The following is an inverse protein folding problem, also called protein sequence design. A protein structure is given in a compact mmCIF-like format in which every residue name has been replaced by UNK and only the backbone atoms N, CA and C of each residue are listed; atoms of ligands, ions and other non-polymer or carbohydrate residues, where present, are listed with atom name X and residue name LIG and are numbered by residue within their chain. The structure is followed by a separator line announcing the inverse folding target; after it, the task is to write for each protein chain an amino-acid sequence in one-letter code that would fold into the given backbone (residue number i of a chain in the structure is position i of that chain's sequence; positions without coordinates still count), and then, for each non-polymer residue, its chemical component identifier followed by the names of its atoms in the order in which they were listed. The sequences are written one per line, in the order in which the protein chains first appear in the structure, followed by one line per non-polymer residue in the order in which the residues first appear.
data_IF_478292532576
#
_entry.id   IF_478292532576
#
_cell.length_a   1.000
_cell.length_b   1.000
_cell.length_c   1.000
_cell.angle_alpha   90.00
_cell.angle_beta   90.00
_cell.angle_gamma   90.00
#
_symmetry.space_group_name_H-M   'P 1'
#
loop_
_entity.id
_entity.type
_entity.pdbx_description
1 polymer ?
#
# COMPACT_ATOMS: atom_id res chain seq x y z
N UNK A 1 -11.33 63.55 -5.37
CA UNK A 1 -11.58 61.93 -4.47
C UNK A 1 -11.91 61.29 -5.52
N UNK A 2 -10.77 60.44 -6.22
CA UNK A 2 -10.97 59.85 -7.21
C UNK A 2 -10.48 57.91 -6.44
N UNK A 3 -10.88 57.05 -6.67
CA UNK A 3 -10.80 55.60 -5.82
C UNK A 3 -10.67 55.04 -6.82
N UNK A 4 -8.86 54.59 -7.28
CA UNK A 4 -8.61 53.19 -8.09
C UNK A 4 -8.84 52.36 -7.38
N UNK A 5 -9.42 51.44 -8.34
CA UNK A 5 -10.32 50.12 -8.32
C UNK A 5 -9.18 49.47 -8.68
N UNK A 6 -8.30 48.95 -7.75
CA UNK A 6 -7.18 47.79 -8.62
C UNK A 6 -8.22 46.29 -8.90
N UNK A 7 -7.70 46.25 -10.20
CA UNK A 7 -8.15 44.51 -10.75
C UNK A 7 -7.28 43.74 -10.53
N UNK A 8 -7.78 42.45 -10.25
CA UNK A 8 -7.25 41.60 -9.45
C UNK A 8 -6.30 40.60 -10.26
N UNK A 9 -5.41 40.05 -10.60
CA UNK A 9 -4.62 39.41 -10.88
C UNK A 9 -4.82 37.35 -11.03
N UNK A 10 -6.00 37.30 -10.60
CA UNK A 10 -6.23 35.89 -10.05
C UNK A 10 -7.51 35.21 -11.35
N UNK A 11 -7.87 36.14 -11.98
CA UNK A 11 -8.86 35.41 -13.05
C UNK A 11 -7.97 35.06 -14.80
N UNK A 12 -6.84 35.05 -14.64
CA UNK A 12 -6.80 35.18 -16.36
C UNK A 12 -5.69 33.63 -16.05
N UNK A 13 -5.19 32.96 -14.74
CA UNK A 13 -4.42 31.49 -15.27
C UNK A 13 -5.69 30.51 -15.11
N UNK A 14 -6.47 30.55 -14.45
CA UNK A 14 -8.32 29.77 -14.75
C UNK A 14 -8.50 29.30 -16.32
N UNK A 15 -7.76 30.03 -17.53
CA UNK A 15 -8.35 30.00 -19.14
C UNK A 15 -7.46 28.95 -19.33
N UNK A 16 -6.32 28.71 -19.01
CA UNK A 16 -5.21 28.40 -20.34
C UNK A 16 -5.14 26.58 -20.01
N UNK A 17 -5.98 26.05 -18.63
CA UNK A 17 -5.78 24.49 -18.66
C UNK A 17 -7.39 23.65 -19.13
N UNK A 18 -7.90 24.82 -19.68
CA UNK A 18 -9.47 23.82 -20.29
C UNK A 18 -9.74 23.57 -21.29
N UNK A 19 -8.52 24.15 -22.24
CA UNK A 19 -8.32 23.94 -23.93
C UNK A 19 -7.65 22.17 -24.01
N UNK A 20 -6.45 21.73 -23.12
CA UNK A 20 -6.00 21.00 -23.35
C UNK A 20 -6.77 19.46 -23.03
N UNK A 21 -7.73 19.48 -22.57
CA UNK A 21 -8.27 18.46 -21.81
C UNK A 21 -9.72 17.96 -23.22
N UNK A 22 -10.13 18.65 -23.51
CA UNK A 22 -11.09 18.25 -24.51
C UNK A 22 -10.63 17.53 -25.58
N UNK A 23 -9.74 17.32 -25.89
CA UNK A 23 -8.97 16.92 -27.11
C UNK A 23 -8.47 15.45 -27.09
N UNK A 24 -8.86 14.52 -25.53
CA UNK A 24 -8.39 12.94 -25.83
C UNK A 24 -9.66 12.25 -25.91
N UNK A 25 -11.20 12.72 -25.73
CA UNK A 25 -11.95 12.10 -25.53
C UNK A 25 -12.98 11.60 -26.95
N UNK A 26 -12.41 11.59 -27.88
CA UNK A 26 -13.14 10.83 -29.23
C UNK A 26 -12.80 9.83 -29.62
N UNK A 27 -12.94 8.87 -28.99
CA UNK A 27 -12.86 7.44 -29.24
C UNK A 27 -13.77 6.63 -30.23
N UNK A 28 -13.64 6.03 -31.71
CA UNK A 28 -14.71 5.70 -32.67
C UNK A 28 -15.78 4.66 -31.89
N UNK A 29 -16.91 4.72 -32.37
CA UNK A 29 -18.09 3.86 -31.66
C UNK A 29 -17.64 2.39 -31.90
N UNK A 30 -17.82 1.31 -31.18
CA UNK A 30 -17.61 -0.29 -31.37
C UNK A 30 -18.29 -0.56 -32.47
N UNK A 31 -18.17 -0.91 -33.39
CA UNK A 31 -18.56 -1.82 -34.43
C UNK A 31 -18.99 -3.06 -34.18
N UNK A 32 -19.82 -4.06 -34.84
CA UNK A 32 -20.62 -4.90 -34.45
C UNK A 32 -19.30 -6.42 -34.43
N UNK A 33 -19.35 -6.90 -33.51
CA UNK A 33 -18.96 -8.20 -33.46
C UNK A 33 -19.95 -9.26 -33.28
N UNK A 34 -20.18 -10.08 -34.63
CA UNK A 34 -21.39 -10.63 -35.25
C UNK A 34 -20.87 -12.44 -34.51
N UNK A 35 -22.04 -13.30 -33.26
CA UNK A 35 -22.18 -14.15 -33.86
C UNK A 35 -20.88 -15.20 -34.05
N UNK A 36 -20.41 -16.09 -33.22
CA UNK A 36 -19.78 -17.42 -33.42
C UNK A 36 -20.35 -18.28 -32.14
N UNK A 37 -21.01 -19.64 -33.66
CA UNK A 37 -21.78 -20.77 -32.88
C UNK A 37 -21.21 -21.39 -31.85
N UNK A 38 -21.83 -21.96 -30.91
CA UNK A 38 -21.58 -22.36 -30.11
C UNK A 38 -22.25 -24.26 -30.13
N UNK A 39 -21.68 -24.94 -31.59
CA UNK A 39 -22.04 -26.46 -31.35
C UNK A 39 -20.97 -27.47 -31.41
N UNK A 40 -20.61 -28.47 -30.71
CA UNK A 40 -19.58 -29.44 -30.49
C UNK A 40 -19.64 -29.93 -29.01
N UNK A 41 -20.46 -30.80 -29.54
CA UNK A 41 -20.15 -32.12 -28.49
C UNK A 41 -19.07 -33.39 -28.60
N UNK A 42 -18.29 -33.52 -27.25
CA UNK A 42 -18.03 -34.69 -27.18
C UNK A 42 -16.27 -34.80 -28.00
N UNK A 43 -15.19 -34.95 -26.41
CA UNK A 43 -14.55 -35.96 -26.66
C UNK A 43 -13.46 -36.30 -25.14
N UNK A 44 -14.37 -37.08 -24.32
CA UNK A 44 -13.19 -37.45 -23.33
C UNK A 44 -12.20 -37.97 -23.93
N UNK A 45 -11.05 -37.68 -23.85
CA UNK A 45 -9.46 -38.38 -23.91
C UNK A 45 -8.86 -38.57 -22.68
N UNK A 46 -9.01 -39.93 -22.85
CA UNK A 46 -8.15 -40.42 -21.57
C UNK A 46 -7.07 -40.73 -22.07
N UNK A 47 -5.63 -40.28 -21.64
CA UNK A 47 -4.26 -40.34 -21.54
C UNK A 47 -3.75 -40.55 -20.65
N UNK A 48 -2.77 -41.91 -20.66
CA UNK A 48 -1.76 -42.04 -19.16
C UNK A 48 -0.76 -41.44 -18.48
N UNK A 49 -0.51 -41.88 -17.55
CA UNK A 49 0.41 -40.60 -17.01
C UNK A 49 1.85 -41.44 -17.24
N UNK A 50 2.60 -40.84 -18.36
CA UNK A 50 3.82 -41.07 -19.05
C UNK A 50 5.12 -40.36 -17.66
N UNK A 51 5.80 -41.37 -16.68
CA UNK A 51 6.77 -41.27 -16.11
C UNK A 51 7.87 -41.07 -17.30
N UNK A 52 8.05 -39.69 -17.30
CA UNK A 52 9.50 -39.53 -18.27
C UNK A 52 10.12 -38.74 -17.51
N UNK A 53 11.51 -39.12 -16.90
CA UNK A 53 12.51 -38.65 -16.64
C UNK A 53 13.36 -37.79 -17.48
N UNK A 54 12.43 -37.01 -18.15
CA UNK A 54 13.81 -35.94 -18.46
C UNK A 54 14.26 -34.70 -17.69
N UNK A 55 16.01 -35.14 -17.44
CA UNK A 55 17.14 -33.68 -17.06
C UNK A 55 16.57 -32.66 -17.34
N UNK A 56 15.76 -31.62 -16.58
CA UNK A 56 15.76 -30.73 -16.71
C UNK A 56 16.37 -29.76 -16.03
N UNK A 57 17.78 -29.97 -16.86
CA UNK A 57 19.00 -28.96 -16.74
C UNK A 57 18.37 -27.84 -16.28
N UNK A 58 18.38 -27.37 -15.04
CA UNK A 58 17.91 -25.95 -14.44
C UNK A 58 19.00 -25.26 -14.63
N UNK A 59 18.25 -24.21 -15.62
CA UNK A 59 18.95 -23.45 -16.22
C UNK A 59 18.87 -22.21 -15.06
N UNK A 60 19.71 -21.63 -14.51
CA UNK A 60 20.21 -20.55 -12.85
C UNK A 60 18.50 -19.80 -13.52
N UNK A 61 17.96 -19.97 -12.65
CA UNK A 61 17.15 -19.15 -12.46
C UNK A 61 17.20 -17.80 -12.31
N UNK A 62 17.53 -16.63 -13.14
CA UNK A 62 17.75 -15.39 -12.91
C UNK A 62 17.10 -14.40 -11.59
N UNK A 63 18.05 -14.51 -10.54
CA UNK A 63 17.64 -14.22 -9.33
C UNK A 63 17.15 -12.81 -10.04
N UNK A 64 15.88 -12.36 -9.86
CA UNK A 64 15.47 -10.90 -10.36
C UNK A 64 16.26 -9.65 -9.58
N UNK A 65 16.95 -9.55 -10.70
CA UNK A 65 18.17 -8.40 -10.02
C UNK A 65 17.66 -7.34 -9.30
N UNK A 66 18.06 -7.46 -7.74
CA UNK A 66 17.24 -6.64 -6.55
C UNK A 66 16.84 -5.37 -7.38
N UNK A 67 15.52 -4.90 -7.48
CA UNK A 67 15.17 -3.67 -8.22
C UNK A 67 15.55 -2.61 -7.62
N UNK A 68 16.28 -1.29 -7.72
CA UNK A 68 17.03 -0.37 -7.43
C UNK A 68 15.77 0.47 -6.24
N UNK A 69 15.91 0.36 -4.95
CA UNK A 69 14.88 1.04 -4.24
C UNK A 69 13.62 2.07 -4.95
N UNK A 70 12.51 1.48 -4.78
CA UNK A 70 11.77 2.45 -4.95
C UNK A 70 11.46 3.67 -4.50
N UNK A 71 11.27 4.43 -5.17
CA UNK A 71 10.84 6.65 -4.65
C UNK A 71 10.67 6.16 -3.39
N UNK A 72 11.17 7.59 -2.63
CA UNK A 72 11.05 7.60 -1.09
C UNK A 72 9.42 7.93 -1.45
N UNK A 73 8.88 7.64 -0.42
CA UNK A 73 6.96 8.33 0.03
C UNK A 73 7.45 10.16 0.16
N UNK A 74 6.33 10.19 -0.67
CA UNK A 74 5.97 11.76 -0.44
C UNK A 74 5.93 12.08 1.21
N UNK A 75 6.51 13.61 1.25
CA UNK A 75 6.34 14.20 2.82
C UNK A 75 5.23 14.17 2.98
N UNK A 76 4.02 14.61 2.20
CA UNK A 76 2.35 14.51 2.69
C UNK A 76 1.70 13.06 3.07
N UNK A 77 2.34 12.05 2.66
CA UNK A 77 1.71 10.73 2.87
C UNK A 77 2.10 10.35 4.64
N UNK A 78 3.48 10.99 4.44
CA UNK A 78 4.66 10.90 6.23
C UNK A 78 3.80 11.36 6.74
N UNK A 79 2.76 12.71 7.02
CA UNK A 79 2.44 13.82 7.42
C UNK A 79 0.93 12.90 7.80
N UNK A 80 0.45 12.36 6.69
CA UNK A 80 -0.76 12.00 6.68
C UNK A 80 -1.01 10.40 7.70
N UNK A 81 0.16 9.91 7.49
CA UNK A 81 0.39 8.74 8.36
C UNK A 81 0.38 8.86 10.01
N UNK A 82 1.35 10.19 10.23
CA UNK A 82 1.23 10.67 11.68
C UNK A 82 0.06 11.47 12.16
N UNK A 83 -0.88 11.88 11.61
CA UNK A 83 -2.14 12.31 11.84
C UNK A 83 -2.78 11.38 12.13
N UNK A 84 -2.94 9.99 11.33
CA UNK A 84 -4.18 9.07 11.68
C UNK A 84 -3.52 8.31 13.42
N UNK A 85 -2.30 8.15 13.30
CA UNK A 85 -1.45 7.93 14.88
C UNK A 85 -1.85 8.71 15.64
N UNK A 86 -1.62 10.08 15.44
CA UNK A 86 -1.66 11.04 16.69
C UNK A 86 -3.01 11.26 16.54
N UNK A 87 -4.09 11.00 16.33
CA UNK A 87 -5.65 10.91 16.18
C UNK A 87 -6.22 9.84 16.86
N UNK A 88 -5.56 8.56 16.50
CA UNK A 88 -5.83 7.44 17.08
C UNK A 88 -5.63 7.51 19.00
N UNK A 89 -4.09 7.90 18.97
CA UNK A 89 -3.86 8.29 20.34
C UNK A 89 -4.49 8.84 20.99
N UNK A 90 -5.29 10.07 20.49
CA UNK A 90 -5.90 10.87 21.61
C UNK A 90 -7.30 10.50 21.39
N UNK A 91 -7.90 9.32 20.57
CA UNK A 91 -8.94 8.63 20.60
C UNK A 91 -8.79 7.20 21.79
N UNK A 92 -7.95 7.50 21.60
CA UNK A 92 -7.44 6.24 23.20
C UNK A 92 -7.63 6.77 24.25
N UNK A 93 -7.02 7.80 23.96
CA UNK A 93 -6.78 8.53 25.41
C UNK A 93 -8.35 8.83 25.92
N UNK A 94 -9.36 9.39 25.25
CA UNK A 94 -10.88 9.46 25.06
C UNK A 94 -11.51 8.21 25.32
N UNK A 95 -11.37 7.41 24.98
CA UNK A 95 -11.68 6.16 24.75
C UNK A 95 -11.58 5.53 26.73
N UNK A 96 -10.49 5.45 26.87
CA UNK A 96 -10.19 5.38 28.28
C UNK A 96 -10.75 6.28 29.47
N UNK A 97 -10.48 7.10 29.35
CA UNK A 97 -11.18 8.43 30.17
C UNK A 97 -12.23 8.63 30.38
N UNK A 98 -13.32 7.85 29.68
CA UNK A 98 -14.91 7.94 29.83
C UNK A 98 -15.17 6.41 30.25
N UNK A 99 -14.48 5.58 30.80
CA UNK A 99 -14.40 4.38 31.30
C UNK A 99 -14.58 2.94 30.15
N UNK A 100 -14.48 3.69 29.14
CA UNK A 100 -14.43 2.52 27.84
C UNK A 100 -13.64 1.93 27.19
N UNK A 101 -12.43 1.50 28.32
CA UNK A 101 -11.31 0.56 28.06
C UNK A 101 -11.92 -0.86 28.25
N UNK A 102 -11.02 -1.57 27.69
CA UNK A 102 -11.95 -2.72 28.26
C UNK A 102 -10.92 -3.39 29.67
N UNK A 103 -11.07 -4.35 29.94
CA UNK A 103 -10.69 -4.73 31.17
C UNK A 103 -8.81 -5.43 30.56
N UNK A 104 -8.09 -5.26 31.47
CA UNK A 104 -6.71 -5.64 31.16
C UNK A 104 -6.58 -7.20 30.83
N UNK A 105 -6.61 -7.47 29.80
CA UNK A 105 -6.01 -8.93 29.11
C UNK A 105 -4.89 -10.06 29.82
N UNK A 106 -4.69 -10.61 30.55
CA UNK A 106 -3.47 -11.12 30.98
C UNK A 106 -3.47 -12.49 30.46
N UNK A 107 -2.42 -12.90 29.42
CA UNK A 107 -1.91 -14.04 29.35
C UNK A 107 -1.53 -14.44 30.15
N UNK A 108 -1.23 -16.10 30.45
CA UNK A 108 -0.67 -17.08 31.48
C UNK A 108 0.90 -16.75 31.03
N UNK A 109 1.23 -16.91 30.23
CA UNK A 109 2.71 -16.48 29.73
C UNK A 109 2.98 -15.65 28.61
N UNK A 110 4.41 -15.26 28.50
CA UNK A 110 4.91 -14.58 27.25
C UNK A 110 4.38 -15.13 26.21
N UNK A 111 4.40 -16.41 26.12
CA UNK A 111 4.64 -17.00 24.39
C UNK A 111 2.90 -16.98 24.35
N UNK A 112 1.92 -16.75 25.28
CA UNK A 112 0.47 -16.45 24.67
C UNK A 112 0.27 -15.06 24.31
N UNK A 113 1.15 -14.14 24.58
CA UNK A 113 1.28 -12.39 24.61
C UNK A 113 1.54 -12.55 23.18
N UNK A 114 2.88 -13.27 22.60
CA UNK A 114 3.08 -12.69 21.42
C UNK A 114 1.99 -13.61 20.05
N UNK A 115 1.42 -15.02 20.82
CA UNK A 115 0.60 -15.76 19.87
C UNK A 115 -0.65 -14.40 19.52
N UNK A 116 -0.87 -13.81 20.58
CA UNK A 116 -2.41 -12.83 20.49
C UNK A 116 -2.04 -12.00 19.67
N UNK A 117 -0.57 -11.21 19.51
CA UNK A 117 -0.33 -10.16 18.80
C UNK A 117 0.00 -10.85 17.28
N UNK A 118 0.44 -12.01 16.58
CA UNK A 118 0.13 -12.43 15.73
C UNK A 118 -0.69 -12.50 14.99
N UNK A 119 -1.83 -13.49 16.26
CA UNK A 119 -3.49 -13.70 15.46
C UNK A 119 -3.99 -11.69 15.50
N UNK A 120 -3.86 -11.23 16.25
CA UNK A 120 -4.10 -9.37 16.21
C UNK A 120 -3.83 -8.77 14.88
N UNK A 121 -2.50 -8.71 14.53
CA UNK A 121 -1.53 -8.25 13.00
C UNK A 121 -2.35 -8.66 11.90
N UNK A 122 -2.69 -10.44 12.05
CA UNK A 122 -3.71 -10.71 10.97
C UNK A 122 -5.25 -10.29 10.85
N UNK A 123 -5.35 -10.29 12.16
CA UNK A 123 -6.67 -9.60 12.12
C UNK A 123 -6.70 -8.18 11.74
N UNK A 124 -6.00 -7.54 11.76
CA UNK A 124 -5.98 -6.17 11.32
C UNK A 124 -5.65 -6.10 9.60
N UNK A 125 -4.64 -7.17 9.22
CA UNK A 125 -4.30 -7.30 7.81
C UNK A 125 -5.76 -7.16 6.92
N UNK A 126 -6.53 -8.47 7.88
CA UNK A 126 -8.08 -8.77 6.55
C UNK A 126 -8.70 -8.04 7.20
N UNK A 127 -8.96 -7.40 8.34
CA UNK A 127 -9.81 -6.14 8.02
C UNK A 127 -9.65 -4.74 7.24
N UNK A 128 -8.10 -4.48 6.91
CA UNK A 128 -7.52 -3.24 5.74
C UNK A 128 -7.63 -3.42 4.55
N UNK A 129 -7.54 -5.27 4.04
CA UNK A 129 -7.41 -5.82 2.75
C UNK A 129 -8.63 -4.89 2.09
N UNK A 130 -9.98 -4.88 2.57
CA UNK A 130 -11.25 -3.91 1.42
C UNK A 130 -10.88 -2.74 1.37
N UNK A 131 -10.13 -2.26 2.29
CA UNK A 131 -9.57 -0.30 1.77
C UNK A 131 -8.82 -0.16 1.67
N UNK A 132 -7.58 -1.08 0.95
CA UNK A 132 -6.68 -0.78 0.04
C UNK A 132 -7.18 -0.46 -0.91
N UNK A 133 -8.13 -0.72 -1.81
CA UNK A 133 -8.62 -0.54 -2.92
C UNK A 133 -9.03 0.31 -3.12
N UNK A 134 -9.36 1.70 -2.37
CA UNK A 134 -9.46 2.82 -1.92
C UNK A 134 -8.17 4.00 -2.27
N UNK A 135 -7.20 3.23 -1.61
CA UNK A 135 -5.72 3.93 -1.10
C UNK A 135 -5.61 4.74 -3.03
N UNK A 136 -4.81 5.82 -2.91
CA UNK A 136 -4.35 6.28 -4.15
C UNK A 136 -3.01 5.44 -4.50
N UNK A 137 -2.78 5.67 -6.23
CA UNK A 137 -1.82 5.53 -6.80
C UNK A 137 -2.10 4.18 -7.86
N UNK A 138 -3.13 3.22 -7.62
CA UNK A 138 -3.47 2.06 -8.73
C UNK A 138 -3.77 3.00 -9.99
N UNK A 139 -4.38 3.73 -10.41
CA UNK A 139 -4.51 4.19 -11.71
C UNK A 139 -3.52 4.73 -12.49
N UNK A 140 -2.12 5.05 -11.71
CA UNK A 140 -1.16 5.01 -12.55
C UNK A 140 0.01 4.03 -12.51
N UNK A 141 -0.19 3.03 -11.86
CA UNK A 141 0.09 1.62 -12.04
C UNK A 141 -0.35 0.87 -12.97
N UNK A 142 -2.01 0.93 -13.54
CA UNK A 142 -3.07 0.38 -14.16
C UNK A 142 -2.30 1.39 -16.04
N UNK A 143 -2.26 2.62 -15.78
CA UNK A 143 -1.18 2.98 -16.61
C UNK A 143 -0.51 2.64 -17.09
N UNK A 144 0.98 2.41 -16.80
CA UNK A 144 2.24 2.16 -16.79
C UNK A 144 2.23 0.78 -17.14
N UNK A 145 1.44 0.13 -16.91
CA UNK A 145 1.34 -1.39 -17.03
C UNK A 145 0.57 -1.67 -18.93
N UNK A 146 -0.12 -0.80 -18.95
CA UNK A 146 -0.90 -0.32 -20.21
C UNK A 146 0.11 0.20 -21.20
N UNK A 147 0.78 0.96 -21.10
CA UNK A 147 1.66 1.72 -21.66
C UNK A 147 2.92 0.46 -22.23
N UNK A 148 3.05 -0.01 -21.01
CA UNK A 148 4.10 -1.49 -21.38
C UNK A 148 3.84 -2.53 -22.21
N UNK A 149 2.25 -2.59 -22.32
CA UNK A 149 1.99 -3.17 -22.90
C UNK A 149 1.73 -3.02 -24.31
N UNK A 150 1.32 -1.36 -24.43
CA UNK A 150 1.35 -0.89 -25.46
C UNK A 150 2.58 -1.40 -26.77
N UNK A 151 3.90 -0.70 -25.84
CA UNK A 151 5.48 -0.81 -26.26
C UNK A 151 5.83 -1.97 -27.03
N UNK A 152 5.53 -2.95 -25.99
CA UNK A 152 5.41 -4.57 -26.30
C UNK A 152 4.92 -5.10 -27.61
N UNK A 153 3.56 -4.94 -27.77
CA UNK A 153 2.97 -4.86 -28.80
C UNK A 153 2.98 -4.50 -30.12
N UNK A 154 3.71 -3.46 -30.04
CA UNK A 154 3.89 -2.62 -31.44
C UNK A 154 5.48 -3.17 -32.28
N UNK A 155 6.00 -4.12 -32.01
CA UNK A 155 6.92 -4.66 -32.63
C UNK A 155 7.93 -3.88 -32.97
N UNK A 156 8.15 -2.27 -32.69
CA UNK A 156 9.23 -1.80 -33.10
C UNK A 156 9.64 -1.57 -32.13
N UNK A 157 11.50 -1.00 -32.35
CA UNK A 157 12.10 -0.40 -31.11
C UNK A 157 11.58 0.88 -30.42
N UNK A 158 11.00 1.06 -29.23
CA UNK A 158 10.63 2.39 -28.77
C UNK A 158 11.48 3.08 -28.85
N UNK A 159 10.93 4.28 -29.30
CA UNK A 159 11.44 5.48 -29.39
C UNK A 159 12.04 6.22 -28.04
N UNK A 160 13.42 6.60 -28.66
CA UNK A 160 14.02 7.49 -26.83
C UNK A 160 12.64 8.50 -25.95
N UNK A 161 12.60 9.09 -27.11
CA UNK A 161 10.74 9.49 -25.91
C UNK A 161 10.16 8.97 -25.45
N UNK A 162 9.47 8.05 -26.11
CA UNK A 162 8.39 6.67 -25.52
C UNK A 162 9.17 6.47 -24.13
N UNK A 163 10.86 5.85 -24.23
CA UNK A 163 11.61 5.26 -23.26
C UNK A 163 11.32 6.28 -21.71
N UNK A 164 11.61 7.70 -22.27
CA UNK A 164 11.68 8.86 -21.10
C UNK A 164 10.26 8.62 -20.34
N UNK A 165 9.55 8.67 -21.52
CA UNK A 165 7.86 8.87 -20.74
C UNK A 165 7.09 7.86 -20.34
N UNK A 166 7.56 6.99 -20.43
CA UNK A 166 7.74 5.25 -20.00
C UNK A 166 8.51 5.15 -18.27
N UNK A 167 9.68 5.64 -18.38
CA UNK A 167 10.64 6.34 -16.72
C UNK A 167 9.73 7.66 -16.37
N UNK A 168 9.78 8.46 -16.36
CA UNK A 168 8.75 9.16 -15.74
C UNK A 168 7.21 8.84 -15.16
N UNK A 169 6.15 7.67 -15.92
CA UNK A 169 5.55 6.93 -15.28
C UNK A 169 5.54 6.11 -14.20
N UNK A 170 6.71 5.16 -14.92
CA UNK A 170 7.29 4.44 -13.50
C UNK A 170 7.45 5.16 -12.23
N UNK A 171 8.61 6.35 -12.11
CA UNK A 171 8.75 7.09 -11.03
C UNK A 171 7.65 7.52 -10.31
N UNK A 172 6.64 7.76 -10.91
CA UNK A 172 5.14 8.35 -10.48
C UNK A 172 4.50 7.13 -9.89
N UNK A 173 4.45 5.71 -10.37
CA UNK A 173 4.12 3.93 -10.06
C UNK A 173 4.28 4.30 -8.48
N UNK A 174 5.73 4.55 -8.54
CA UNK A 174 6.86 4.00 -7.54
C UNK A 174 6.71 4.98 -6.46
N UNK A 175 6.56 6.14 -6.57
CA UNK A 175 5.79 7.16 -5.30
C UNK A 175 4.86 7.17 -5.10
N UNK A 176 3.35 6.70 -5.45
CA UNK A 176 2.25 6.16 -5.63
C UNK A 176 2.49 5.24 -4.67
N UNK A 177 3.13 3.84 -4.85
CA UNK A 177 3.43 3.02 -4.11
C UNK A 177 3.60 2.91 -2.50
N UNK A 178 4.86 3.55 -2.74
CA UNK A 178 5.71 4.18 -1.51
C UNK A 178 4.71 4.84 -0.17
N UNK A 179 4.09 5.86 -1.33
CA UNK A 179 2.87 6.73 -0.31
C UNK A 179 1.75 5.96 0.39
N UNK A 180 1.40 4.71 -0.78
CA UNK A 180 -0.18 4.15 -0.55
C UNK A 180 0.30 3.11 0.80
N UNK A 181 2.11 2.90 0.70
CA UNK A 181 2.53 1.81 2.10
C UNK A 181 3.05 2.47 3.39
N UNK A 182 3.06 3.77 3.39
CA UNK A 182 3.05 4.82 4.40
C UNK A 182 1.68 4.80 5.18
N UNK A 183 0.94 5.45 4.37
CA UNK A 183 -0.81 5.74 4.73
C UNK A 183 -1.55 4.26 5.04
N UNK A 184 -1.18 3.26 4.49
CA UNK A 184 -1.80 1.70 5.15
C UNK A 184 -1.46 1.00 6.27
N UNK A 185 0.11 1.77 7.08
CA UNK A 185 0.99 1.71 8.03
C UNK A 185 0.52 2.67 8.72
N UNK A 186 0.47 3.74 8.64
CA UNK A 186 -0.22 4.32 9.19
C UNK A 186 -1.95 4.54 9.90
N UNK A 187 -2.70 3.85 9.29
CA UNK A 187 -4.14 3.36 9.48
C UNK A 187 -4.27 1.85 10.32
N UNK A 188 -3.05 1.11 9.60
CA UNK A 188 -2.82 -0.20 10.88
C UNK A 188 -2.99 0.39 11.94
N UNK A 189 -2.09 0.98 12.10
CA UNK A 189 -1.25 1.69 13.70
C UNK A 189 -2.86 2.12 14.26
N UNK A 190 -3.27 3.34 13.75
CA UNK A 190 -4.73 3.80 14.50
C UNK A 190 -5.31 2.93 14.85
N UNK A 191 -5.64 1.82 14.07
CA UNK A 191 -7.31 0.58 13.94
C UNK A 191 -6.25 -0.26 14.84
N UNK A 192 -5.38 -0.68 15.28
CA UNK A 192 -4.51 -1.34 16.09
C UNK A 192 -4.79 -0.92 17.65
N UNK A 193 -4.15 0.14 17.44
CA UNK A 193 -3.98 1.31 18.70
C UNK A 193 -5.77 1.10 19.56
N UNK A 194 -7.04 1.88 18.80
CA UNK A 194 -8.28 1.79 19.15
C UNK A 194 -8.81 0.79 19.70
N UNK A 195 -8.48 -0.42 18.57
CA UNK A 195 -8.87 -1.60 19.00
C UNK A 195 -7.88 -2.07 20.19
N UNK A 196 -6.94 -1.87 20.61
CA UNK A 196 -5.91 -2.37 21.93
C UNK A 196 -6.94 -1.82 23.13
N UNK A 197 -6.95 -0.60 23.04
CA UNK A 197 -7.48 0.20 24.16
C UNK A 197 -9.13 -0.05 24.39
N UNK A 198 -9.99 -0.57 23.20
CA UNK A 198 -11.57 -1.13 23.65
C UNK A 198 -11.27 -2.15 23.78
N UNK A 199 -10.94 -3.26 23.61
CA UNK A 199 -10.09 -4.70 23.95
C UNK A 199 -9.44 -5.33 25.16
N UNK A 200 -8.96 -3.90 25.95
CA UNK A 200 -8.19 -4.20 27.21
C UNK A 200 -6.77 -5.17 26.81
N UNK A 201 -6.37 -5.14 25.70
CA UNK A 201 -5.06 -5.80 25.27
C UNK A 201 -3.91 -4.73 25.35
N UNK A 202 -2.74 -4.68 25.81
CA UNK A 202 -1.65 -3.75 26.44
C UNK A 202 -0.72 -4.53 26.48
N UNK A 203 0.31 -4.35 25.83
CA UNK A 203 1.59 -5.58 25.46
C UNK A 203 2.45 -5.22 26.39
N UNK A 204 2.86 -3.90 27.11
CA UNK A 204 3.75 -3.56 28.07
C UNK A 204 3.08 -3.80 29.24
N UNK A 205 1.74 -3.86 29.65
CA UNK A 205 1.30 -4.39 30.91
C UNK A 205 1.04 -5.79 30.69
N UNK A 206 0.82 -6.67 29.78
CA UNK A 206 0.79 -7.77 29.64
C UNK A 206 2.64 -8.80 29.88
N UNK A 207 3.49 -8.07 29.52
CA UNK A 207 4.91 -8.55 29.78
C UNK A 207 5.75 -7.79 31.63
N UNK A 208 5.02 -6.92 31.93
CA UNK A 208 5.62 -6.30 33.17
C UNK A 208 4.56 -6.46 34.23
N UNK A 209 3.72 -7.28 34.60
CA UNK A 209 2.78 -7.89 35.38
C UNK A 209 1.78 -6.94 36.08
N UNK A 210 1.09 -7.15 36.68
CA UNK A 210 0.13 -6.56 37.57
C UNK A 210 0.45 -5.58 38.58
N UNK A 211 1.92 -5.38 39.26
CA UNK A 211 1.95 -4.53 40.06
C UNK A 211 3.13 -3.03 39.18
N UNK A 212 2.83 -3.25 37.45
CA UNK A 212 3.88 -2.25 36.88
C UNK A 212 2.50 -1.01 36.84
N UNK A 213 2.98 0.35 37.59
CA UNK A 213 2.40 1.51 37.19
C UNK A 213 2.77 2.23 36.51
N UNK A 214 4.14 2.23 35.41
CA UNK A 214 5.40 2.98 34.76
C UNK A 214 4.40 3.52 33.58
N UNK A 215 3.87 3.18 33.08
CA UNK A 215 2.70 4.24 32.66
C UNK A 215 1.21 3.82 32.20
N UNK A 216 0.37 4.65 31.99
CA UNK A 216 -0.75 5.10 31.85
C UNK A 216 -1.30 3.90 30.77
N UNK A 217 -2.16 3.56 30.98
CA UNK A 217 -2.68 2.43 30.10
C UNK A 217 -3.20 2.93 28.30
N UNK A 218 -3.25 4.43 28.42
CA UNK A 218 -3.98 4.74 27.21
C UNK A 218 -2.40 4.71 26.44
N UNK A 219 -1.41 4.97 26.52
CA UNK A 219 0.26 4.94 26.32
C UNK A 219 0.23 3.39 26.13
N UNK A 220 0.40 2.66 26.71
CA UNK A 220 0.56 1.02 26.18
C UNK A 220 -0.42 0.53 24.81
N UNK A 221 -1.64 1.20 24.30
CA UNK A 221 -2.66 1.08 23.70
C UNK A 221 -1.86 1.70 22.48
N UNK A 222 -0.77 2.66 22.52
CA UNK A 222 -0.28 3.03 21.21
C UNK A 222 0.74 2.64 20.62
N UNK A 223 1.60 2.01 22.09
CA UNK A 223 3.00 0.92 22.09
C UNK A 223 2.28 -0.42 21.17
N UNK A 224 1.04 -1.34 21.60
CA UNK A 224 0.76 -1.85 21.00
C UNK A 224 0.43 -1.82 19.72
N UNK A 225 -0.33 -0.87 19.72
CA UNK A 225 -0.72 -0.59 18.36
C UNK A 225 0.25 -0.12 17.04
N UNK A 226 1.56 0.34 17.48
CA UNK A 226 3.05 0.42 17.16
C UNK A 226 3.58 -1.11 16.44
N UNK A 227 3.37 -1.87 17.54
CA UNK A 227 3.62 -2.51 17.76
C UNK A 227 3.18 -4.28 16.46
N UNK A 228 2.43 -3.75 16.59
CA UNK A 228 0.98 -4.54 15.56
C UNK A 228 1.30 -4.04 14.50
N UNK A 229 1.20 -2.79 14.07
CA UNK A 229 1.35 -1.99 12.65
C UNK A 229 2.52 -2.45 12.41
N UNK A 230 4.07 -2.70 12.67
CA UNK A 230 5.64 -3.07 11.88
C UNK A 230 5.52 -4.68 12.28
N UNK A 231 4.23 -5.39 12.33
CA UNK A 231 4.36 -6.87 11.93
C UNK A 231 3.30 -6.91 10.99
N UNK A 232 2.72 -5.68 10.48
CA UNK A 232 1.86 -5.93 8.84
C UNK A 232 3.15 -6.01 7.32
N UNK A 233 3.27 -6.51 6.73
CA UNK A 233 3.68 -6.49 5.23
C UNK A 233 3.99 -5.25 5.10
N UNK A 234 3.27 -4.27 4.95
CA UNK A 234 3.88 -2.95 4.41
C UNK A 234 4.94 -2.18 4.81
N UNK A 235 5.34 -2.95 6.34
CA UNK A 235 6.37 -2.19 7.22
C UNK A 235 8.14 -3.29 6.08
N UNK A 236 7.69 -4.22 6.45
CA UNK A 236 8.95 -4.95 5.28
C UNK A 236 8.96 -4.67 3.94
N UNK A 237 8.41 -4.30 3.30
CA UNK A 237 8.37 -3.79 1.80
C UNK A 237 8.95 -2.46 2.04
N UNK A 238 8.72 -1.62 3.08
CA UNK A 238 9.44 -0.42 3.46
C UNK A 238 11.14 -0.15 3.73
N UNK A 239 11.36 -1.40 4.66
CA UNK A 239 12.50 -1.52 5.19
C UNK A 239 13.67 -2.05 3.53
N UNK A 240 12.50 -3.17 2.91
CA UNK A 240 13.53 -2.89 1.79
C UNK A 240 14.25 -1.89 0.79
N UNK A 241 12.79 -1.49 0.93
CA UNK A 241 13.11 -0.11 0.10
C UNK A 241 13.98 0.88 0.59
N UNK A 242 14.24 1.02 1.88
CA UNK A 242 15.03 2.04 2.78
C UNK A 242 16.91 2.01 2.78
N UNK A 243 16.75 0.54 2.42
CA UNK A 243 17.90 -0.20 1.90
C UNK A 243 18.66 0.13 0.97
N UNK A 244 19.29 1.68 1.07
CA UNK A 244 20.04 1.91 -0.05
C UNK A 244 20.55 0.56 -0.60
N UNK A 245 19.89 -0.04 -2.45
CA UNK A 245 21.06 -0.89 -2.62
C UNK A 245 22.96 -0.44 -2.34
N UNK A 246 23.49 -1.58 -1.29
CA UNK A 246 25.16 -0.93 -1.00
C UNK A 246 25.70 -1.26 -2.58
N UNK A 247 25.58 -0.26 -2.69
CA UNK A 247 26.42 0.34 -4.23
C UNK A 247 28.11 -0.60 -4.04
N UNK A 248 28.22 -1.63 -4.57
CA UNK A 248 29.49 -2.42 -4.93
C UNK A 248 29.99 -1.42 -6.15
N UNK A 249 30.51 -0.29 -5.65
CA UNK A 249 31.61 0.34 -6.78
C UNK A 249 32.87 -0.80 -6.26
N UNK A 250 32.84 -1.96 -7.55
CA UNK A 250 33.54 -2.35 -8.01
C UNK A 250 34.83 -1.62 -8.35
N UNK A 251 35.88 -1.28 -8.27
CA UNK A 251 36.80 -0.46 -8.66
C UNK A 251 37.49 -1.45 -10.57
#
# INVERSE_FOLDING_TARGET
MTAERGTSFVGQAGQFVGATVARVTAAPAPGAFSDVDTAGAGRFVQASPTVGGGDQSSAPSAEPASRPGGAPASVGAVLTAFVLIGGAGVGSWALWSSGGGGEVIRPPDTVAVFGILIVFAAAIERILEPFSRWLPGRRVEAAVQRTETELANLSREATATEQAALAGLRERADRGRGNRTIVAWGIAVAVATLASTAGGFYLLHAIAGPEWKGLPVWIDGIVTGIMVGSGTKPMHDLISRIQPGGGGARP
#
